data_IF_075966489783
#
_entry.id   IF_075966489783
#
_cell.length_a   1.000
_cell.length_b   1.000
_cell.length_c   1.000
_cell.angle_alpha   90.00
_cell.angle_beta   90.00
_cell.angle_gamma   90.00
#
_symmetry.space_group_name_H-M   'P 1'
#
loop_
_entity.id
_entity.type
_entity.pdbx_description
1 polymer ?
#
# COMPACT_ATOMS: atom_id res chain seq x y z
N UNK A 1 12.60 21.77 -4.89
CA UNK A 1 11.53 21.42 -5.87
C UNK A 1 10.80 20.05 -6.03
N UNK A 2 9.49 19.95 -5.83
CA UNK A 2 9.30 18.05 -5.50
C UNK A 2 9.48 17.56 -6.97
N UNK A 3 10.32 16.65 -7.11
CA UNK A 3 10.61 15.71 -8.12
C UNK A 3 9.17 15.32 -8.46
N UNK A 4 8.83 15.15 -9.68
CA UNK A 4 7.83 13.78 -10.15
C UNK A 4 7.96 12.86 -10.94
N UNK A 5 7.92 11.83 -9.80
CA UNK A 5 8.14 10.19 -9.98
C UNK A 5 7.00 9.56 -10.55
N UNK A 6 7.30 8.80 -11.19
CA UNK A 6 6.52 8.32 -12.26
C UNK A 6 6.63 6.99 -12.23
N UNK A 7 5.70 5.81 -10.91
CA UNK A 7 5.84 4.71 -10.70
C UNK A 7 5.00 3.82 -11.65
N UNK A 8 5.85 2.95 -12.31
CA UNK A 8 4.87 1.70 -13.00
C UNK A 8 4.13 0.63 -12.17
N UNK A 9 2.86 0.38 -12.61
CA UNK A 9 2.28 -0.92 -11.29
C UNK A 9 1.41 -1.54 -12.20
N UNK A 10 1.48 -2.87 -11.86
CA UNK A 10 0.91 -4.27 -12.84
C UNK A 10 -0.44 -4.48 -11.87
N UNK A 11 -1.17 -5.10 -12.28
CA UNK A 11 -2.43 -6.06 -11.54
C UNK A 11 -1.41 -7.40 -11.92
N UNK A 12 -1.27 -8.19 -10.76
CA UNK A 12 -0.88 -9.87 -10.62
C UNK A 12 -2.14 -10.01 -10.85
N UNK A 13 -3.30 -9.98 -10.36
CA UNK A 13 -4.39 -10.45 -9.97
C UNK A 13 -6.24 -9.79 -10.41
N UNK A 14 -6.94 -10.22 -11.17
CA UNK A 14 -8.04 -9.41 -11.65
C UNK A 14 -8.92 -8.22 -10.28
N UNK A 15 -8.75 -9.34 -9.74
CA UNK A 15 -9.54 -8.68 -8.40
C UNK A 15 -8.87 -7.26 -7.82
N UNK A 16 -7.39 -7.63 -7.92
CA UNK A 16 -6.76 -6.61 -7.27
C UNK A 16 -6.72 -5.18 -7.25
N UNK A 17 -6.91 -4.19 -6.28
CA UNK A 17 -7.59 -3.05 -6.66
C UNK A 17 -6.51 -1.76 -7.04
N UNK A 18 -6.67 -0.95 -7.68
CA UNK A 18 -5.92 0.15 -8.08
C UNK A 18 -5.90 0.87 -6.66
N UNK A 19 -4.38 1.53 -6.65
CA UNK A 19 -3.83 1.95 -5.51
C UNK A 19 -4.44 3.47 -5.44
N UNK A 20 -5.00 4.34 -4.37
CA UNK A 20 -6.06 5.44 -4.46
C UNK A 20 -4.95 6.49 -3.38
N UNK A 21 -5.19 7.64 -4.09
CA UNK A 21 -4.76 8.72 -3.28
C UNK A 21 -5.84 9.11 -2.71
N UNK A 22 -5.33 9.49 -1.08
CA UNK A 22 -6.57 10.19 0.07
C UNK A 22 -6.96 12.09 -0.88
N UNK A 23 -6.20 12.46 -1.01
CA UNK A 23 -5.95 13.73 -1.67
C UNK A 23 -5.12 13.94 -2.44
N UNK A 24 -5.03 15.39 -2.72
CA UNK A 24 -3.99 15.60 -3.64
C UNK A 24 -2.51 15.87 -3.28
N UNK A 25 -2.62 16.03 -1.66
CA UNK A 25 -1.52 16.55 -1.21
C UNK A 25 -0.89 15.22 -0.02
N UNK A 26 -1.69 13.76 -0.33
CA UNK A 26 -1.57 12.94 0.56
C UNK A 26 -0.19 12.41 0.38
N UNK A 27 0.65 11.86 1.17
CA UNK A 27 2.18 11.88 1.21
C UNK A 27 2.33 10.18 0.27
N UNK A 28 0.84 9.41 0.15
CA UNK A 28 1.75 7.86 -0.55
C UNK A 28 -0.35 7.22 -0.90
N UNK A 29 -0.27 6.51 -1.20
CA UNK A 29 -1.66 5.86 -1.93
C UNK A 29 -1.78 4.34 -0.91
N UNK A 30 -2.87 4.44 -0.78
CA UNK A 30 -3.84 3.33 -0.12
C UNK A 30 -3.85 2.21 -0.57
N UNK A 31 -3.29 1.24 -0.12
CA UNK A 31 -3.34 0.03 -0.47
C UNK A 31 -4.34 -1.26 0.21
N UNK A 32 -4.71 -2.03 -0.71
CA UNK A 32 -5.99 -2.89 -0.29
C UNK A 32 -5.64 -4.09 -0.36
N UNK A 33 -6.20 -5.05 0.28
CA UNK A 33 -5.99 -6.38 0.41
C UNK A 33 -6.36 -7.22 -0.50
N UNK A 34 -6.17 -8.32 -1.02
CA UNK A 34 -6.97 -8.92 -2.47
C UNK A 34 -8.06 -9.43 -2.18
N UNK A 35 -7.44 -9.91 -0.49
CA UNK A 35 -8.86 -11.48 -0.26
C UNK A 35 -8.82 -10.54 1.53
N UNK A 36 -10.13 -11.44 1.53
CA UNK A 36 -10.57 -11.23 3.44
C UNK A 36 -9.48 -11.69 4.40
N UNK A 37 -8.92 -11.09 5.13
CA UNK A 37 -7.62 -11.21 6.10
C UNK A 37 -8.06 -11.35 8.05
N UNK A 38 -7.80 -12.76 8.15
CA UNK A 38 -8.11 -12.10 9.63
C UNK A 38 -7.18 -12.28 10.25
N UNK A 39 -6.60 -11.18 11.00
CA UNK A 39 -5.21 -10.80 12.06
C UNK A 39 -5.73 -10.91 13.52
N UNK A 40 -4.63 -11.89 14.21
CA UNK A 40 -5.45 -12.14 15.24
C UNK A 40 -4.10 -11.20 16.47
N UNK A 41 -4.77 -10.84 17.51
CA UNK A 41 -3.81 -10.37 18.65
C UNK A 41 -2.53 -10.82 18.50
N UNK A 42 -1.36 -10.18 18.60
CA UNK A 42 -0.57 -10.52 18.59
C UNK A 42 0.39 -11.33 17.67
N UNK A 43 -0.15 -11.70 16.30
CA UNK A 43 0.23 -12.39 14.98
C UNK A 43 0.97 -11.31 14.62
N UNK A 44 1.96 -11.66 13.14
CA UNK A 44 2.06 -10.51 12.33
C UNK A 44 1.77 -11.85 10.88
N UNK A 45 0.90 -11.14 9.66
CA UNK A 45 0.62 -11.90 8.72
C UNK A 45 0.88 -11.33 7.78
N UNK A 46 0.98 -12.14 6.62
CA UNK A 46 1.29 -11.11 5.02
C UNK A 46 0.23 -11.00 4.35
N UNK A 47 0.40 -10.04 3.87
CA UNK A 47 -1.36 -9.73 3.52
C UNK A 47 -0.78 -9.50 1.84
N UNK A 48 -1.33 -10.07 0.75
CA UNK A 48 -1.02 -10.29 -0.09
C UNK A 48 -2.15 -8.74 -1.01
N UNK A 49 -1.92 -7.75 -2.23
CA UNK A 49 -2.24 -6.45 -2.69
C UNK A 49 -2.34 -7.21 -4.07
N UNK A 50 -2.47 -8.27 -4.70
CA UNK A 50 -2.28 -8.52 -5.85
C UNK A 50 -1.32 -7.65 -7.32
N UNK A 51 -0.67 -6.76 -6.39
CA UNK A 51 0.19 -5.64 -7.23
C UNK A 51 1.30 -5.98 -7.43
N UNK A 52 1.98 -5.27 -8.53
CA UNK A 52 3.58 -5.33 -8.94
C UNK A 52 3.72 -3.86 -9.22
N UNK A 53 5.37 -3.29 -8.26
CA UNK A 53 5.00 -2.15 -8.58
C UNK A 53 6.86 -1.56 -9.08
N UNK A 54 6.91 -1.11 -10.03
CA UNK A 54 8.50 -0.88 -10.56
C UNK A 54 8.82 0.45 -10.09
N UNK A 55 9.54 0.38 -8.66
CA UNK A 55 9.77 1.54 -7.94
C UNK A 55 11.17 2.29 -9.03
N UNK A 56 11.66 3.36 -9.40
CA UNK A 56 12.22 3.88 -9.75
C UNK A 56 13.60 3.78 -9.30
N UNK A 57 14.93 3.79 -9.44
CA UNK A 57 15.85 3.56 -8.89
C UNK A 57 16.67 4.75 -8.32
N UNK A 58 17.33 5.23 -7.71
CA UNK A 58 17.42 5.60 -6.47
C UNK A 58 16.44 5.79 -5.25
N UNK A 59 15.41 4.78 -5.49
CA UNK A 59 13.77 5.05 -4.81
C UNK A 59 13.12 4.10 -4.07
N UNK A 60 12.53 3.89 -3.07
CA UNK A 60 11.93 2.48 -2.61
C UNK A 60 10.54 2.92 -1.94
N UNK A 61 10.16 2.11 -2.13
CA UNK A 61 8.69 1.76 -1.79
C UNK A 61 8.32 1.74 -0.45
N UNK A 62 7.94 2.59 0.52
CA UNK A 62 7.74 2.13 1.65
C UNK A 62 6.16 1.50 2.25
N UNK A 63 5.65 0.55 3.05
CA UNK A 63 4.21 0.33 3.34
C UNK A 63 4.78 1.00 4.43
N UNK A 64 3.44 1.91 5.02
CA UNK A 64 3.22 2.40 5.91
C UNK A 64 2.00 2.15 6.97
N UNK A 65 1.71 1.67 8.54
CA UNK A 65 0.10 2.29 8.69
C UNK A 65 -0.78 3.20 8.19
N UNK A 66 -2.14 3.24 8.00
CA UNK A 66 -2.86 4.29 7.99
C UNK A 66 -2.95 4.63 9.84
N UNK A 67 -3.06 5.93 10.21
CA UNK A 67 -2.99 6.67 11.29
C UNK A 67 -4.30 6.08 11.92
N UNK A 68 -5.73 5.87 11.23
CA UNK A 68 -6.95 5.33 11.73
C UNK A 68 -6.91 3.47 12.46
N UNK A 69 -5.64 2.66 12.02
CA UNK A 69 -5.24 1.29 11.90
C UNK A 69 -4.39 1.46 13.17
N UNK A 70 -3.49 2.37 13.15
CA UNK A 70 -2.04 2.65 13.41
C UNK A 70 -2.87 2.72 15.46
N UNK A 71 -3.64 4.18 15.42
CA UNK A 71 -4.67 4.03 16.76
C UNK A 71 -4.83 3.07 17.42
N UNK A 72 -4.89 1.96 16.95
CA UNK A 72 -5.78 1.11 17.42
C UNK A 72 -4.74 -0.27 17.58
N UNK A 73 -3.37 0.05 17.34
CA UNK A 73 -2.46 -1.04 17.80
C UNK A 73 -2.06 -1.85 16.53
N UNK A 74 -2.85 -1.54 15.51
CA UNK A 74 -2.61 -2.32 13.97
C UNK A 74 -1.99 -1.55 13.53
N UNK A 75 -0.78 -2.02 13.14
CA UNK A 75 1.18 -2.07 12.35
C UNK A 75 1.63 -2.83 11.42
#
# INVERSE_FOLDING_TARGET
MRTQIHVKFAKLNGEARLPTQGSSQAAGWDLYALEETIVLKGSSVIITTGLACAIPEGWEGQIRCRSSLGKKGMI
#
